data_IF_525664415029
#
_entry.id   IF_525664415029
#
_cell.length_a   1.000
_cell.length_b   1.000
_cell.length_c   1.000
_cell.angle_alpha   90.00
_cell.angle_beta   90.00
_cell.angle_gamma   90.00
#
_symmetry.space_group_name_H-M   'P 1'
#
loop_
_entity.id
_entity.type
_entity.pdbx_description
1 polymer ?
#
# COMPACT_ATOMS: atom_id res chain seq x y z
N UNK A 1 64.40 33.50 4.39
CA UNK A 1 64.30 33.02 5.23
C UNK A 1 62.95 33.31 6.38
N UNK A 2 61.76 32.88 5.80
CA UNK A 2 61.45 31.40 6.64
C UNK A 2 60.20 32.34 7.82
N UNK A 3 59.61 32.55 7.97
CA UNK A 3 57.82 31.64 8.35
C UNK A 3 56.27 32.59 8.29
N UNK A 4 56.49 32.26 6.70
CA UNK A 4 55.25 32.46 6.30
C UNK A 4 54.11 31.51 6.56
N UNK A 5 53.81 30.87 7.12
CA UNK A 5 53.27 29.55 7.48
C UNK A 5 52.67 29.04 9.04
N UNK A 6 51.35 29.86 9.39
CA UNK A 6 50.91 29.59 10.71
C UNK A 6 49.25 29.70 10.36
N UNK A 7 49.07 29.56 8.95
CA UNK A 7 47.56 29.53 8.18
C UNK A 7 47.53 28.46 7.77
N UNK A 8 47.73 27.52 8.36
CA UNK A 8 47.15 26.26 7.70
C UNK A 8 46.68 25.05 8.85
N UNK A 9 45.92 25.46 10.06
CA UNK A 9 44.75 24.19 10.70
C UNK A 9 43.66 24.78 10.81
N UNK A 10 43.18 25.18 9.69
CA UNK A 10 41.90 25.35 9.54
C UNK A 10 42.42 24.50 7.85
N UNK A 11 42.44 22.95 8.02
CA UNK A 11 42.40 21.85 7.29
C UNK A 11 40.86 21.05 7.51
N UNK A 12 40.27 21.42 6.45
CA UNK A 12 39.45 20.49 6.08
C UNK A 12 38.38 20.03 6.57
N UNK A 13 37.42 20.29 7.32
CA UNK A 13 36.19 19.90 7.46
C UNK A 13 35.97 18.37 6.84
N UNK A 14 36.39 17.42 6.67
CA UNK A 14 36.12 15.97 6.28
C UNK A 14 34.75 15.60 6.97
N UNK A 15 33.72 16.35 6.93
CA UNK A 15 32.33 16.32 7.24
C UNK A 15 32.11 14.93 5.82
N UNK A 16 32.37 14.74 5.58
CA UNK A 16 32.26 13.19 4.70
C UNK A 16 30.69 13.00 5.59
N UNK A 17 29.78 12.76 5.05
CA UNK A 17 28.45 12.56 5.47
C UNK A 17 28.35 11.09 5.40
N UNK A 18 28.77 10.00 7.24
CA UNK A 18 28.71 9.27 7.29
C UNK A 18 28.22 8.11 6.55
N UNK A 19 28.41 7.69 5.62
CA UNK A 19 27.26 6.49 4.98
C UNK A 19 26.58 5.67 5.54
N UNK A 20 26.36 5.53 7.30
CA UNK A 20 25.85 5.40 8.00
C UNK A 20 24.58 6.29 8.33
N UNK A 21 24.93 7.55 8.42
CA UNK A 21 23.53 8.61 8.82
C UNK A 21 22.74 8.36 7.56
N UNK A 22 23.42 8.75 6.25
CA UNK A 22 22.76 8.92 4.61
C UNK A 22 21.73 7.05 5.05
N UNK A 23 22.47 6.56 5.28
CA UNK A 23 21.85 4.95 5.57
C UNK A 23 20.67 5.27 6.06
N UNK A 24 20.88 5.71 7.67
CA UNK A 24 19.62 5.64 8.29
C UNK A 24 18.67 6.41 8.27
N UNK A 25 18.71 8.13 7.35
CA UNK A 25 18.06 8.88 6.70
C UNK A 25 16.83 8.05 5.82
N UNK A 26 17.86 7.31 5.08
CA UNK A 26 17.01 6.45 3.88
C UNK A 26 16.10 5.43 4.69
N UNK A 27 16.53 5.05 5.66
CA UNK A 27 16.01 3.73 5.98
C UNK A 27 14.43 4.57 6.82
N UNK A 28 14.76 5.78 7.86
CA UNK A 28 13.36 6.63 8.55
C UNK A 28 12.47 7.21 7.40
N UNK A 29 12.99 7.38 6.02
CA UNK A 29 12.56 7.98 4.75
C UNK A 29 11.29 6.88 4.39
N UNK A 30 12.32 5.76 4.02
CA UNK A 30 11.37 4.83 3.47
C UNK A 30 10.53 4.07 4.39
N UNK A 31 10.96 3.92 5.63
CA UNK A 31 9.83 3.58 6.43
C UNK A 31 8.50 4.57 6.61
N UNK A 32 8.95 6.08 6.90
CA UNK A 32 7.93 7.18 7.07
C UNK A 32 7.06 7.18 5.64
N UNK A 33 7.46 6.93 4.21
CA UNK A 33 6.97 6.76 2.99
C UNK A 33 5.73 5.16 3.00
N UNK A 34 6.29 4.63 3.57
CA UNK A 34 6.07 3.05 3.98
C UNK A 34 4.50 2.63 4.90
N UNK A 35 4.73 3.51 6.09
CA UNK A 35 3.83 3.48 6.76
C UNK A 35 2.57 4.62 6.20
N UNK A 36 2.79 5.68 5.77
CA UNK A 36 1.70 6.58 5.06
C UNK A 36 1.19 5.76 4.00
N UNK A 37 1.89 4.81 3.38
CA UNK A 37 1.10 4.67 2.21
C UNK A 37 0.36 3.02 3.08
N UNK A 38 0.23 2.32 3.56
CA UNK A 38 -0.47 1.91 4.61
C UNK A 38 -1.34 2.45 4.97
N UNK A 39 -1.49 3.79 5.71
CA UNK A 39 -2.35 4.61 6.25
C UNK A 39 -3.89 5.20 4.93
N UNK A 40 -2.64 5.45 4.23
CA UNK A 40 -3.71 5.91 2.76
C UNK A 40 -4.15 4.99 2.41
N UNK A 41 -3.86 3.70 1.84
CA UNK A 41 -4.25 2.19 1.83
C UNK A 41 -5.84 1.90 2.63
N UNK A 42 -5.59 1.96 4.10
CA UNK A 42 -6.26 1.25 4.92
C UNK A 42 -7.60 2.44 4.79
N UNK A 43 -7.24 3.95 4.38
CA UNK A 43 -8.27 4.64 4.72
C UNK A 43 -9.48 4.86 3.81
N UNK A 44 -8.63 4.44 1.85
CA UNK A 44 -9.39 4.39 0.89
C UNK A 44 -10.25 3.06 0.87
N UNK A 45 -9.70 2.36 1.33
CA UNK A 45 -11.01 0.79 1.78
C UNK A 45 -11.76 0.95 2.28
N UNK A 46 -11.41 1.75 4.20
CA UNK A 46 -12.35 1.86 4.86
C UNK A 46 -13.52 3.02 3.61
N UNK A 47 -13.68 3.61 2.94
CA UNK A 47 -14.21 4.74 2.61
C UNK A 47 -15.29 3.98 1.28
N UNK A 48 -14.10 2.99 0.74
CA UNK A 48 -14.86 2.28 -0.52
C UNK A 48 -16.01 1.35 0.27
N UNK A 49 -15.40 0.81 1.42
CA UNK A 49 -16.62 0.15 2.06
C UNK A 49 -17.99 1.03 2.81
N UNK A 50 -17.41 1.97 2.87
CA UNK A 50 -18.70 3.05 3.53
C UNK A 50 -19.90 3.30 2.38
N UNK A 51 -18.60 3.63 1.24
CA UNK A 51 -19.70 4.07 -0.07
C UNK A 51 -20.34 2.97 -0.91
N UNK A 52 -19.80 1.93 -0.61
CA UNK A 52 -20.11 0.77 -0.97
C UNK A 52 -22.05 0.10 -0.59
N UNK A 53 -21.37 0.18 0.55
CA UNK A 53 -22.87 -0.02 1.81
C UNK A 53 -24.00 0.58 1.67
N UNK A 54 -23.73 1.82 1.85
CA UNK A 54 -23.97 3.33 1.15
C UNK A 54 -24.93 3.10 -0.07
N UNK A 55 -24.43 2.80 -1.18
CA UNK A 55 -24.83 2.76 -2.64
C UNK A 55 -25.93 1.13 -2.37
N UNK A 56 -25.66 -0.24 -1.89
CA UNK A 56 -26.28 -1.06 -1.98
C UNK A 56 -27.49 -1.15 -1.06
N UNK A 57 -27.59 -0.42 -0.10
CA UNK A 57 -28.18 -0.17 0.83
C UNK A 57 -30.22 -0.15 -0.45
N UNK A 58 -29.91 0.60 -0.87
CA UNK A 58 -30.84 1.80 -1.77
C UNK A 58 -31.17 0.90 -3.14
N UNK A 59 -30.66 -0.51 -3.39
CA UNK A 59 -30.55 -1.20 -4.28
C UNK A 59 -32.01 -2.33 -4.36
N UNK A 60 -32.69 -2.62 -5.07
CA UNK A 60 -33.24 -3.77 -4.95
C UNK A 60 -32.52 -5.11 -4.79
N UNK A 61 -33.12 -5.96 -4.68
CA UNK A 61 -32.27 -7.14 -4.47
C UNK A 61 -31.88 -8.19 -5.61
N UNK A 62 -32.88 -8.16 -6.80
CA UNK A 62 -32.41 -8.96 -8.14
C UNK A 62 -31.12 -8.00 -8.48
N UNK A 63 -30.84 -6.56 -8.39
CA UNK A 63 -29.77 -6.00 -9.02
C UNK A 63 -28.73 -6.06 -8.16
N UNK A 64 -29.02 -6.16 -6.47
CA UNK A 64 -27.80 -6.60 -6.00
C UNK A 64 -27.13 -8.08 -5.86
N UNK A 65 -28.07 -8.88 -6.35
CA UNK A 65 -27.99 -10.32 -6.91
C UNK A 65 -26.67 -10.45 -8.02
N UNK A 66 -27.22 -9.97 -9.13
CA UNK A 66 -26.69 -9.47 -10.02
C UNK A 66 -24.95 -8.80 -10.24
N UNK A 67 -25.07 -7.70 -9.63
CA UNK A 67 -23.37 -7.47 -9.03
C UNK A 67 -22.75 -8.29 -8.38
N UNK A 68 -23.66 -8.85 -7.49
CA UNK A 68 -22.79 -9.81 -7.01
C UNK A 68 -22.40 -11.31 -7.90
N UNK A 69 -22.83 -11.47 -8.82
CA UNK A 69 -22.62 -12.50 -9.69
C UNK A 69 -20.99 -11.66 -10.62
N UNK A 70 -21.38 -10.03 -11.09
CA UNK A 70 -20.90 -9.64 -12.08
C UNK A 70 -19.54 -9.69 -11.34
N UNK A 71 -19.45 -8.96 -9.85
CA UNK A 71 -18.21 -9.19 -9.01
C UNK A 71 -17.40 -10.47 -8.82
N UNK A 72 -17.93 -11.87 -8.53
CA UNK A 72 -17.29 -12.88 -8.77
C UNK A 72 -16.75 -13.27 -9.85
N UNK A 73 -17.59 -13.21 -11.40
CA UNK A 73 -16.55 -13.49 -12.63
C UNK A 73 -15.45 -12.38 -12.76
N UNK A 74 -15.29 -10.82 -12.38
CA UNK A 74 -14.68 -10.15 -12.64
C UNK A 74 -13.18 -10.40 -11.53
N UNK A 75 -13.60 -11.07 -10.33
CA UNK A 75 -12.61 -11.52 -9.28
C UNK A 75 -11.80 -12.95 -9.68
N UNK A 76 -12.81 -13.38 -10.77
CA UNK A 76 -12.01 -15.37 -10.86
C UNK A 76 -11.21 -14.61 -12.19
N UNK A 77 -11.66 -13.58 -13.22
CA UNK A 77 -11.13 -12.96 -14.41
C UNK A 77 -9.85 -12.59 -13.71
N UNK A 78 -9.56 -11.29 -12.86
CA UNK A 78 -8.54 -10.96 -12.39
C UNK A 78 -7.44 -11.97 -11.51
N UNK A 79 -7.84 -13.23 -11.24
CA UNK A 79 -6.94 -14.61 -10.55
C UNK A 79 -6.24 -15.03 -11.60
N UNK A 80 -7.16 -15.57 -13.12
CA UNK A 80 -6.75 -15.92 -13.92
C UNK A 80 -5.54 -15.27 -14.83
N UNK A 81 -5.46 -13.95 -14.37
CA UNK A 81 -4.19 -13.63 -15.01
C UNK A 81 -2.68 -13.58 -14.46
N UNK A 82 -2.71 -14.03 -13.40
CA UNK A 82 -1.86 -14.56 -12.64
C UNK A 82 -0.83 -16.17 -12.61
N UNK A 83 -0.95 -16.63 -13.99
CA UNK A 83 -0.84 -17.57 -14.78
C UNK A 83 1.07 -17.92 -14.49
N UNK A 84 1.76 -16.99 -14.23
CA UNK A 84 3.58 -17.72 -14.43
C UNK A 84 3.99 -17.72 -12.99
N UNK A 85 3.73 -16.85 -12.34
CA UNK A 85 4.32 -17.23 -10.81
C UNK A 85 3.27 -17.70 -9.94
N UNK A 86 2.44 -18.23 -8.43
CA UNK A 86 1.41 -18.41 -7.89
C UNK A 86 2.13 -17.04 -6.91
N UNK A 87 0.80 -16.67 -6.62
CA UNK A 87 1.01 -15.35 -5.47
C UNK A 87 0.91 -16.02 -4.31
N UNK A 88 1.97 -15.40 -3.60
CA UNK A 88 1.99 -15.50 -2.17
C UNK A 88 1.01 -16.01 -1.36
N UNK A 89 0.76 -17.24 -0.86
CA UNK A 89 -0.34 -17.68 -0.15
C UNK A 89 -1.65 -16.35 0.69
N UNK A 90 -0.60 -15.70 1.36
CA UNK A 90 -0.82 -14.39 2.28
C UNK A 90 -1.89 -13.38 1.76
N UNK A 91 -0.96 -13.38 0.35
CA UNK A 91 -1.64 -11.92 -0.79
C UNK A 91 -2.83 -12.89 -1.46
N UNK A 92 -3.17 -14.11 -1.85
CA UNK A 92 -4.35 -15.08 -2.42
C UNK A 92 -5.39 -15.18 -0.90
N UNK A 93 -4.91 -15.01 0.40
CA UNK A 93 -5.73 -15.21 1.46
C UNK A 93 -5.94 -14.09 1.58
N UNK A 94 -5.58 -12.88 2.18
CA UNK A 94 -6.02 -11.58 2.44
C UNK A 94 -6.70 -11.03 0.75
N UNK A 95 -6.88 -11.37 0.52
CA UNK A 95 -7.53 -10.76 -1.50
C UNK A 95 -8.70 -11.59 -1.26
N UNK A 96 -8.70 -13.03 -1.00
CA UNK A 96 -10.25 -13.82 -0.70
C UNK A 96 -10.91 -13.17 0.35
N UNK A 97 -10.54 -12.20 1.46
CA UNK A 97 -11.06 -12.14 2.97
C UNK A 97 -11.99 -10.54 1.96
N UNK A 98 -11.23 -10.00 1.53
CA UNK A 98 -12.11 -8.37 0.76
C UNK A 98 -13.00 -8.97 0.37
N UNK A 99 -12.92 -10.05 -0.38
CA UNK A 99 -13.76 -10.05 -1.76
C UNK A 99 -15.02 -11.08 -0.97
N UNK A 100 -15.17 -11.57 -0.11
CA UNK A 100 -16.05 -11.65 0.67
C UNK A 100 -16.77 -11.27 1.53
N UNK A 101 -15.33 -10.36 1.98
CA UNK A 101 -16.19 -8.73 2.98
C UNK A 101 -16.89 -8.48 1.86
N UNK A 102 -17.06 -7.85 0.53
CA UNK A 102 -17.66 -7.08 -0.04
C UNK A 102 -19.04 -8.28 -0.53
N UNK A 103 -19.07 -9.56 -0.99
CA UNK A 103 -20.04 -9.79 -1.08
C UNK A 103 -21.08 -10.70 -0.07
N UNK A 104 -20.43 -10.28 1.06
CA UNK A 104 -21.10 -10.25 2.84
C UNK A 104 -22.46 -9.39 1.97
N UNK A 105 -21.91 -8.20 1.71
CA UNK A 105 -22.47 -6.84 1.97
C UNK A 105 -23.56 -6.87 0.46
N UNK A 106 -23.10 -7.81 -0.39
CA UNK A 106 -24.45 -7.82 -1.37
C UNK A 106 -25.08 -8.52 -1.55
N UNK A 107 -24.79 -9.48 -0.97
CA UNK A 107 -25.75 -10.87 -0.39
C UNK A 107 -26.21 -10.64 1.11
N UNK A 108 -26.19 -9.83 1.90
CA UNK A 108 -27.43 -9.62 3.13
C UNK A 108 -28.46 -8.95 2.21
N UNK A 109 -30.02 -9.40 3.05
CA UNK A 109 -30.94 -8.78 2.79
C UNK A 109 -31.22 -7.51 4.05
#
# INVERSE_FOLDING_TARGET
MMNTERAADELDAHDEPDGIDELRDAIVALSGAHSNAIIQHGTWMLVAGEMLSSITEHLPSDVKMNIASTFRNRIERLLSLGDDESLPSTYTSELMKEVNRYLKVLESN
#
